data_IF_990095850005
#
_entry.id   IF_990095850005
#
_cell.length_a   1.000
_cell.length_b   1.000
_cell.length_c   1.000
_cell.angle_alpha   90.00
_cell.angle_beta   90.00
_cell.angle_gamma   90.00
#
_symmetry.space_group_name_H-M   'P 1'
#
loop_
_entity.id
_entity.type
_entity.pdbx_description
1 polymer ?
#
# COMPACT_ATOMS: atom_id res chain seq x y z
N UNK A 1 -11.50 15.16 70.98
CA UNK A 1 -12.52 15.21 72.05
C UNK A 1 -13.39 15.67 71.48
N UNK A 2 -14.84 15.69 71.81
CA UNK A 2 -16.16 16.54 71.36
C UNK A 2 -16.26 17.51 69.98
N UNK A 3 -17.59 17.81 68.98
CA UNK A 3 -18.59 16.90 69.04
C UNK A 3 -19.60 17.74 67.85
N UNK A 4 -20.07 17.00 67.37
CA UNK A 4 -21.37 17.09 66.18
C UNK A 4 -21.27 18.33 65.65
N UNK A 5 -21.91 18.01 64.37
CA UNK A 5 -23.19 18.50 63.74
C UNK A 5 -23.64 17.41 62.94
N UNK A 6 -25.11 16.40 62.91
CA UNK A 6 -25.52 15.81 61.95
C UNK A 6 -26.54 17.24 61.65
N UNK A 7 -26.55 17.39 59.76
CA UNK A 7 -27.60 17.58 59.61
C UNK A 7 -27.65 16.81 58.02
N UNK A 8 -28.91 16.25 58.77
CA UNK A 8 -30.19 15.24 58.19
C UNK A 8 -30.84 16.06 56.82
N UNK A 9 -31.08 16.34 55.89
CA UNK A 9 -31.91 16.12 54.69
C UNK A 9 -31.63 16.65 53.53
N UNK A 10 -31.68 15.74 52.19
CA UNK A 10 -32.24 15.69 51.27
C UNK A 10 -31.32 15.06 50.07
N UNK A 11 -32.34 13.84 49.68
CA UNK A 11 -32.02 13.10 48.93
C UNK A 11 -31.50 14.18 47.38
N UNK A 12 -30.48 14.30 46.76
CA UNK A 12 -30.34 14.77 45.63
C UNK A 12 -28.91 13.95 45.01
N UNK A 13 -29.46 13.02 44.17
CA UNK A 13 -28.30 11.92 43.51
C UNK A 13 -27.97 13.10 42.26
N UNK A 14 -27.01 13.60 42.38
CA UNK A 14 -26.32 14.38 41.36
C UNK A 14 -25.23 13.50 40.62
N UNK A 15 -26.73 13.42 39.71
CA UNK A 15 -25.98 12.11 38.33
C UNK A 15 -24.97 13.46 38.04
N UNK A 16 -23.66 11.84 38.28
CA UNK A 16 -22.29 11.97 37.92
C UNK A 16 -22.35 11.59 36.38
N UNK A 17 -22.32 12.77 35.11
CA UNK A 17 -22.32 12.35 34.00
C UNK A 17 -21.39 11.68 33.75
N UNK A 18 -21.81 10.41 33.41
CA UNK A 18 -21.00 9.32 33.03
C UNK A 18 -20.33 9.63 31.45
N UNK A 19 -19.31 10.57 31.67
CA UNK A 19 -18.79 11.12 30.40
C UNK A 19 -17.94 9.44 29.73
N UNK A 20 -18.60 9.14 28.87
CA UNK A 20 -18.33 8.09 27.68
C UNK A 20 -17.43 8.53 27.57
N UNK A 21 -15.80 7.90 27.86
CA UNK A 21 -14.84 7.98 27.44
C UNK A 21 -14.69 6.73 26.23
N UNK A 22 -15.00 7.18 25.16
CA UNK A 22 -14.66 6.38 23.62
C UNK A 22 -13.36 6.38 23.38
N UNK A 23 -12.76 5.55 23.58
CA UNK A 23 -11.51 5.10 22.82
C UNK A 23 -12.19 4.59 21.32
N UNK A 24 -12.88 5.20 20.62
CA UNK A 24 -12.75 4.59 19.03
C UNK A 24 -11.40 4.83 18.56
N UNK A 25 -10.37 4.08 19.16
CA UNK A 25 -8.73 3.70 18.45
C UNK A 25 -9.46 2.37 18.13
N UNK A 26 -10.43 2.27 17.08
CA UNK A 26 -10.03 1.09 16.35
C UNK A 26 -8.76 0.37 16.13
N UNK A 27 -8.32 -0.93 16.82
CA UNK A 27 -7.22 -1.37 16.84
C UNK A 27 -6.62 -1.18 15.19
N UNK A 28 -5.48 -0.67 14.82
CA UNK A 28 -4.76 -1.19 13.51
C UNK A 28 -4.88 -1.83 12.67
N UNK A 29 -5.18 -3.22 12.96
CA UNK A 29 -5.43 -4.39 12.21
C UNK A 29 -7.14 -3.98 11.97
N UNK A 30 -7.86 -3.45 12.37
CA UNK A 30 -9.26 -3.06 12.09
C UNK A 30 -9.10 -1.83 10.95
N UNK A 31 -7.98 -0.91 11.06
CA UNK A 31 -7.57 -0.05 9.83
C UNK A 31 -6.86 -0.60 8.69
N UNK A 32 -6.43 -1.95 8.46
CA UNK A 32 -5.69 -2.81 7.28
C UNK A 32 -7.32 -3.45 6.68
N UNK A 33 -7.76 -4.37 7.99
CA UNK A 33 -9.22 -4.67 6.97
C UNK A 33 -9.99 -3.65 6.39
N UNK A 34 -10.66 -2.83 7.26
CA UNK A 34 -11.62 -1.69 6.48
C UNK A 34 -10.80 -1.15 5.33
N UNK A 35 -10.04 -0.84 5.42
CA UNK A 35 -9.26 0.07 3.97
C UNK A 35 -9.04 -1.05 2.69
N UNK A 36 -8.31 -2.32 2.82
CA UNK A 36 -8.59 -3.21 1.95
C UNK A 36 -10.00 -3.69 1.44
N UNK A 37 -10.82 -3.94 2.38
CA UNK A 37 -12.45 -3.71 2.07
C UNK A 37 -12.73 -2.65 1.32
N UNK A 38 -12.80 -1.70 1.54
CA UNK A 38 -13.19 -0.36 1.16
C UNK A 38 -12.50 -0.55 -0.54
N UNK A 39 -11.48 -1.07 -0.57
CA UNK A 39 -10.59 -0.96 -2.01
C UNK A 39 -11.15 -1.78 -2.77
N UNK A 40 -11.63 -3.09 -2.27
CA UNK A 40 -12.23 -4.22 -2.91
C UNK A 40 -13.36 -4.14 -2.99
N UNK A 41 -14.16 -3.39 -2.31
CA UNK A 41 -15.96 -3.12 -2.96
C UNK A 41 -15.60 -2.50 -3.94
N UNK A 42 -14.70 -1.00 -4.17
CA UNK A 42 -14.24 0.10 -5.23
C UNK A 42 -14.15 -0.39 -6.90
N UNK A 43 -13.11 -1.66 -6.72
CA UNK A 43 -12.30 -2.29 -7.32
C UNK A 43 -12.46 -3.57 -7.50
N UNK A 44 -13.74 -4.08 -7.86
CA UNK A 44 -13.88 -5.68 -7.56
C UNK A 44 -13.67 -6.53 -8.53
N UNK A 45 -12.83 -6.12 -9.70
CA UNK A 45 -12.45 -6.87 -10.87
C UNK A 45 -10.63 -6.51 -10.84
N UNK A 46 -10.35 -5.58 -9.93
CA UNK A 46 -8.84 -5.32 -10.44
C UNK A 46 -8.18 -5.77 -8.95
N UNK A 47 -8.70 -5.40 -7.40
CA UNK A 47 -8.00 -5.05 -6.39
C UNK A 47 -8.22 -6.35 -5.57
N UNK A 48 -7.19 -7.08 -5.20
CA UNK A 48 -7.43 -8.38 -4.53
C UNK A 48 -6.97 -7.72 -2.78
N UNK A 49 -8.32 -7.98 -1.97
CA UNK A 49 -8.49 -8.11 -0.72
C UNK A 49 -7.01 -9.01 0.20
N UNK A 50 -6.93 -10.25 -0.30
CA UNK A 50 -6.47 -11.48 0.30
C UNK A 50 -4.75 -10.52 0.11
N UNK A 51 -4.13 -10.03 -0.96
CA UNK A 51 -3.19 -9.83 -1.17
C UNK A 51 -2.81 -8.48 -0.26
N UNK A 52 -3.88 -7.53 -0.46
CA UNK A 52 -3.62 -6.30 0.88
C UNK A 52 -3.31 -6.43 2.39
N UNK A 53 -4.40 -7.49 2.52
CA UNK A 53 -4.14 -8.16 4.25
C UNK A 53 -3.04 -8.64 4.35
N UNK A 54 -2.22 -9.62 3.47
CA UNK A 54 -1.24 -10.24 3.57
C UNK A 54 0.22 -9.78 3.54
N UNK A 55 -0.01 -8.39 2.49
CA UNK A 55 1.05 -7.71 2.32
C UNK A 55 1.24 -6.78 4.03
N UNK A 56 -0.26 -6.04 4.23
CA UNK A 56 0.58 -4.95 5.68
C UNK A 56 -0.02 -5.44 6.94
N UNK A 57 -0.77 -6.54 6.97
CA UNK A 57 -0.41 -7.18 8.34
C UNK A 57 0.67 -7.51 9.15
N UNK A 58 1.84 -8.34 8.58
CA UNK A 58 3.09 -8.21 9.15
C UNK A 58 3.61 -6.66 8.96
N UNK A 59 3.35 -5.45 8.78
CA UNK A 59 3.91 -4.05 8.94
C UNK A 59 3.62 -4.06 10.49
N UNK A 60 4.67 -3.40 11.57
CA UNK A 60 4.32 -2.68 12.56
C UNK A 60 2.78 -1.79 13.22
N UNK A 61 2.29 -2.20 13.33
CA UNK A 61 0.81 -1.57 13.93
C UNK A 61 1.65 0.25 14.16
N UNK A 62 2.58 0.54 14.74
CA UNK A 62 3.22 1.74 14.83
C UNK A 62 3.59 2.71 13.58
N UNK A 63 3.54 1.95 12.26
CA UNK A 63 3.69 2.61 10.83
C UNK A 63 2.48 2.76 10.26
N UNK A 64 1.58 2.12 10.73
CA UNK A 64 0.14 1.35 9.86
C UNK A 64 -0.94 2.50 10.43
N UNK A 65 -0.87 3.78 10.84
CA UNK A 65 -1.83 4.51 11.89
C UNK A 65 -2.78 5.13 11.64
N UNK A 66 -2.62 5.34 10.18
CA UNK A 66 -3.23 6.62 9.61
C UNK A 66 -3.50 5.97 7.90
N UNK A 67 -4.39 6.30 7.05
CA UNK A 67 -4.23 5.99 5.95
C UNK A 67 -2.86 6.67 5.13
N UNK A 68 -2.69 7.61 5.23
CA UNK A 68 -1.51 7.96 4.68
C UNK A 68 -0.22 7.31 5.17
N UNK A 69 -0.31 6.72 5.89
CA UNK A 69 1.04 5.60 6.68
C UNK A 69 1.05 4.17 5.71
N UNK A 70 -0.29 4.05 5.41
CA UNK A 70 -0.76 2.79 4.97
C UNK A 70 -0.47 2.75 3.44
N UNK A 71 -0.41 3.94 3.03
CA UNK A 71 -0.55 4.14 0.94
C UNK A 71 0.97 4.62 1.49
N UNK A 72 2.10 5.04 2.22
CA UNK A 72 3.15 5.26 2.19
C UNK A 72 3.95 3.94 2.51
N UNK A 73 3.40 2.60 3.22
CA UNK A 73 3.85 1.22 3.21
C UNK A 73 3.98 0.53 1.93
N UNK A 74 2.77 0.73 0.92
CA UNK A 74 2.36 0.22 0.34
C UNK A 74 3.35 0.54 -1.02
N UNK A 75 3.80 1.59 -1.17
CA UNK A 75 4.54 2.24 -2.07
C UNK A 75 6.20 1.83 -1.58
N UNK A 76 6.12 2.14 -0.66
CA UNK A 76 7.81 1.82 0.16
C UNK A 76 7.76 -0.24 -0.21
N UNK A 77 7.43 -0.97 -0.21
CA UNK A 77 7.09 -2.35 -0.53
C UNK A 77 7.16 -2.62 -2.36
N UNK A 78 6.51 -1.48 -2.99
CA UNK A 78 6.44 -1.47 -4.06
C UNK A 78 8.02 -1.11 -4.43
N UNK A 79 8.40 -0.39 -4.14
CA UNK A 79 10.21 -0.12 -4.32
C UNK A 79 10.84 -1.32 -3.72
N UNK A 80 10.59 -1.64 -3.10
CA UNK A 80 11.15 -3.17 -2.48
C UNK A 80 11.28 -4.18 -3.67
N UNK A 81 9.72 -4.36 -4.04
CA UNK A 81 10.06 -5.60 -4.74
C UNK A 81 10.63 -4.72 -6.58
N UNK A 82 10.30 -3.60 -6.64
CA UNK A 82 11.10 -3.06 -8.15
C UNK A 82 12.64 -3.16 -7.77
N UNK A 83 12.90 -3.10 -6.83
CA UNK A 83 14.47 -3.19 -6.81
C UNK A 83 15.20 -4.55 -6.35
N UNK A 84 14.49 -5.14 -6.10
CA UNK A 84 14.66 -6.74 -5.66
C UNK A 84 14.49 -7.36 -7.46
N UNK A 85 13.65 -6.67 -8.14
CA UNK A 85 13.30 -6.91 -9.33
C UNK A 85 14.49 -7.02 -10.35
N UNK A 86 15.03 -5.43 -10.39
CA UNK A 86 16.43 -5.22 -11.02
C UNK A 86 17.46 -6.22 -10.88
N UNK A 87 17.49 -6.53 -9.33
CA UNK A 87 18.74 -7.81 -8.92
C UNK A 87 18.39 -8.50 -9.39
N UNK A 88 16.97 -9.29 -9.71
CA UNK A 88 16.18 -10.94 -10.41
C UNK A 88 17.09 -10.59 -11.47
N UNK A 89 17.00 -9.67 -12.65
CA UNK A 89 17.15 -9.78 -13.47
C UNK A 89 18.60 -9.85 -13.96
N UNK A 90 19.41 -9.21 -12.98
CA UNK A 90 20.60 -9.03 -13.05
C UNK A 90 21.41 -10.39 -13.12
N UNK A 91 20.95 -10.93 -12.01
CA UNK A 91 21.19 -12.51 -11.95
C UNK A 91 20.64 -13.48 -12.90
N UNK A 92 19.42 -13.38 -14.18
CA UNK A 92 19.26 -14.00 -14.71
C UNK A 92 19.92 -13.46 -16.09
N UNK A 93 20.25 -12.28 -16.04
CA UNK A 93 21.65 -12.03 -17.80
C UNK A 93 22.37 -12.41 -17.44
N UNK A 94 23.18 -12.81 -16.06
CA UNK A 94 24.20 -13.08 -15.94
C UNK A 94 24.24 -14.89 -15.64
N UNK A 95 23.42 -15.50 -16.00
CA UNK A 95 22.99 -17.02 -15.76
C UNK A 95 23.60 -17.99 -16.98
N UNK A 96 23.55 -17.31 -17.98
CA UNK A 96 23.83 -18.00 -19.46
C UNK A 96 22.87 -19.26 -19.73
N UNK A 97 21.36 -19.37 -19.18
CA UNK A 97 20.57 -20.08 -19.21
C UNK A 97 19.53 -20.07 -20.03
N UNK A 98 19.74 -18.59 -20.60
CA UNK A 98 18.24 -17.49 -21.23
C UNK A 98 19.04 -17.97 -23.15
N UNK A 99 17.68 -17.68 -23.91
CA UNK A 99 18.16 -17.39 -25.49
C UNK A 99 18.54 -15.67 -25.28
N UNK A 100 18.67 -15.72 -26.99
CA UNK A 100 18.87 -14.30 -27.31
C UNK A 100 17.67 -13.84 -27.15
N UNK A 101 16.20 -13.98 -27.34
CA UNK A 101 15.02 -13.45 -27.44
C UNK A 101 14.61 -13.09 -25.72
N UNK A 102 14.74 -13.84 -24.81
CA UNK A 102 14.70 -14.21 -23.73
C UNK A 102 15.70 -12.91 -23.03
N UNK A 103 16.88 -12.77 -22.84
CA UNK A 103 17.92 -11.76 -22.91
C UNK A 103 17.67 -10.25 -23.16
N UNK A 104 17.13 -9.94 -24.28
CA UNK A 104 16.49 -8.59 -24.88
C UNK A 104 15.30 -8.75 -23.86
N UNK A 105 14.20 -9.04 -23.62
CA UNK A 105 13.10 -8.61 -22.80
C UNK A 105 13.43 -8.33 -21.72
N UNK A 106 14.61 -9.49 -21.14
CA UNK A 106 14.98 -8.87 -19.85
C UNK A 106 16.08 -7.80 -19.77
N UNK A 107 16.48 -6.93 -20.31
CA UNK A 107 17.41 -6.00 -20.65
C UNK A 107 16.05 -4.77 -20.62
N UNK A 108 15.01 -5.00 -21.67
CA UNK A 108 14.43 -3.97 -21.23
C UNK A 108 13.31 -4.17 -20.14
N UNK A 109 13.15 -4.91 -19.75
CA UNK A 109 11.86 -5.12 -18.42
C UNK A 109 13.29 -4.24 -17.38
N UNK A 110 14.53 -4.66 -17.25
CA UNK A 110 15.43 -3.59 -16.43
C UNK A 110 15.66 -2.31 -16.48
N UNK A 111 15.42 -1.98 -17.80
CA UNK A 111 15.16 -0.05 -18.04
C UNK A 111 14.15 0.11 -17.57
N UNK A 112 12.77 -0.58 -17.89
CA UNK A 112 11.63 -0.25 -17.16
C UNK A 112 11.66 -0.14 -15.99
N UNK A 113 11.84 -0.96 -15.40
CA UNK A 113 11.86 -1.28 -13.20
C UNK A 113 12.89 -0.22 -12.82
N UNK A 114 13.80 0.48 -13.62
CA UNK A 114 14.95 1.43 -13.18
C UNK A 114 13.99 2.77 -13.16
N UNK A 115 13.43 2.88 -14.59
CA UNK A 115 12.58 3.95 -14.92
C UNK A 115 11.63 4.05 -13.80
N UNK A 116 10.65 3.05 -13.14
CA UNK A 116 9.78 2.57 -12.36
C UNK A 116 10.22 2.87 -10.91
N UNK A 117 11.08 2.39 -10.20
CA UNK A 117 11.89 3.34 -9.28
C UNK A 117 12.21 4.29 -8.94
N UNK A 118 12.71 5.06 -10.17
CA UNK A 118 12.76 6.66 -10.14
C UNK A 118 11.37 7.48 -9.74
N UNK A 119 10.24 6.47 -10.99
CA UNK A 119 9.24 7.08 -10.78
C UNK A 119 8.10 6.87 -9.21
N UNK A 120 8.86 6.12 -8.60
CA UNK A 120 8.03 5.77 -7.38
C UNK A 120 8.96 6.45 -6.46
N UNK A 121 9.95 6.82 -6.15
CA UNK A 121 10.61 7.66 -5.14
C UNK A 121 10.41 8.49 -5.25
N UNK A 122 9.98 9.66 -6.84
CA UNK A 122 9.54 11.10 -7.12
C UNK A 122 8.04 10.83 -6.53
N UNK A 123 6.75 9.84 -6.76
CA UNK A 123 6.05 9.51 -6.58
C UNK A 123 5.67 9.85 -4.41
N UNK A 124 6.44 8.88 -4.14
CA UNK A 124 6.29 9.18 -2.58
C UNK A 124 6.79 10.41 -2.15
N UNK A 125 7.96 11.41 -2.79
CA UNK A 125 7.94 12.48 -2.19
C UNK A 125 7.21 13.59 -2.97
N UNK A 126 6.21 13.60 -3.61
CA UNK A 126 4.87 14.21 -4.02
C UNK A 126 3.82 14.00 -3.15
N UNK A 127 3.61 12.71 -3.15
CA UNK A 127 2.25 12.06 -1.89
C UNK A 127 2.85 12.70 -0.30
N UNK A 128 4.50 12.45 -0.06
CA UNK A 128 4.66 13.29 1.80
C UNK A 128 4.03 14.74 1.49
N UNK A 129 3.83 15.61 0.75
CA UNK A 129 3.54 17.11 0.43
C UNK A 129 1.87 16.91 0.18
N UNK A 130 1.28 15.64 0.05
CA UNK A 130 0.34 15.71 0.23
C UNK A 130 -0.78 16.20 -1.76
N UNK A 131 0.34 16.25 -2.59
CA UNK A 131 0.15 16.05 -4.17
C UNK A 131 -0.27 14.86 -4.37
N UNK A 132 -1.52 14.39 -4.28
CA UNK A 132 -1.78 13.21 -4.42
C UNK A 132 -2.57 12.87 -5.45
N UNK A 133 -2.97 13.98 -6.91
CA UNK A 133 -2.76 14.17 -7.94
C UNK A 133 -1.69 13.17 -8.99
N UNK A 134 -0.19 14.33 -8.37
CA UNK A 134 1.05 14.26 -8.88
C UNK A 134 1.65 12.41 -8.55
N UNK A 135 1.24 12.07 -7.46
CA UNK A 135 1.08 10.80 -6.89
C UNK A 135 0.48 9.97 -7.49
N UNK A 136 -0.52 9.65 -7.63
CA UNK A 136 -1.32 9.11 -8.69
C UNK A 136 -1.24 8.92 -9.86
N UNK A 137 -0.66 9.62 -10.47
CA UNK A 137 -0.34 9.39 -11.85
C UNK A 137 1.26 9.25 -12.52
N UNK A 138 1.75 8.76 -11.30
CA UNK A 138 3.28 8.80 -11.38
C UNK A 138 3.30 6.86 -10.95
N UNK A 139 2.96 6.77 -9.78
CA UNK A 139 2.37 5.11 -9.52
C UNK A 139 1.94 4.75 -10.35
N UNK A 140 0.92 5.25 -10.86
CA UNK A 140 -0.14 4.70 -12.46
C UNK A 140 0.93 4.04 -13.27
N UNK A 141 2.10 5.24 -13.68
CA UNK A 141 3.31 4.65 -14.87
C UNK A 141 4.10 2.87 -13.82
N UNK A 142 3.84 3.31 -13.06
CA UNK A 142 5.29 2.50 -12.22
C UNK A 142 4.21 0.95 -12.48
N UNK A 143 2.76 0.81 -12.01
CA UNK A 143 2.13 -0.08 -11.73
C UNK A 143 2.16 -0.61 -14.01
N UNK A 144 2.20 0.30 -14.82
CA UNK A 144 2.01 0.09 -16.42
C UNK A 144 3.59 -0.72 -16.15
N UNK A 145 4.28 -0.16 -15.99
CA UNK A 145 5.88 -0.89 -15.76
C UNK A 145 5.54 -2.41 -15.69
N UNK A 146 5.36 -2.95 -14.94
CA UNK A 146 5.05 -4.46 -14.48
C UNK A 146 3.98 -5.20 -16.44
N UNK A 147 3.23 -4.44 -16.31
CA UNK A 147 2.46 -4.98 -17.37
C UNK A 147 2.94 -5.22 -18.78
N UNK A 148 3.95 -3.80 -18.76
CA UNK A 148 4.84 -3.67 -20.41
C UNK A 148 5.93 -4.64 -20.62
N UNK A 149 6.39 -4.77 -19.22
CA UNK A 149 7.11 -6.05 -19.02
C UNK A 149 7.08 -7.10 -19.36
N UNK A 150 6.05 -7.76 -18.72
CA UNK A 150 5.21 -8.76 -19.13
C UNK A 150 4.73 -9.08 -20.42
N UNK A 151 4.17 -7.98 -21.41
CA UNK A 151 3.65 -7.66 -22.45
C UNK A 151 4.68 -8.19 -23.03
N UNK A 152 5.89 -8.21 -23.23
CA UNK A 152 7.10 -7.72 -23.89
C UNK A 152 7.90 -9.39 -23.97
N UNK A 153 7.19 -10.18 -23.38
CA UNK A 153 7.61 -11.68 -23.19
C UNK A 153 6.61 -12.07 -24.49
N UNK A 154 5.56 -11.98 -24.20
CA UNK A 154 3.94 -12.78 -24.86
C UNK A 154 4.14 -12.16 -26.07
N UNK A 155 5.09 -11.40 -26.80
CA UNK A 155 5.32 -11.36 -28.81
C UNK A 155 5.96 -13.03 -29.06
N UNK A 156 6.61 -13.18 -28.00
CA UNK A 156 6.81 -15.47 -28.13
C UNK A 156 5.81 -15.80 -27.54
N UNK A 157 5.23 -16.98 -27.85
CA UNK A 157 3.69 -17.80 -27.48
C UNK A 157 4.71 -19.03 -27.00
N UNK A 158 4.96 -19.23 -25.86
CA UNK A 158 5.01 -20.56 -25.20
C UNK A 158 6.57 -20.70 -24.13
N UNK A 159 7.05 -19.32 -24.16
CA UNK A 159 7.82 -19.21 -22.94
C UNK A 159 7.72 -18.68 -21.62
N UNK A 160 8.39 -19.49 -20.67
CA UNK A 160 7.86 -19.39 -19.53
C UNK A 160 8.74 -17.84 -18.89
N UNK A 161 7.90 -16.92 -18.03
CA UNK A 161 8.45 -15.73 -18.03
C UNK A 161 8.69 -15.71 -17.02
N UNK A 162 10.03 -15.45 -16.42
CA UNK A 162 10.90 -15.45 -15.45
C UNK A 162 10.40 -14.65 -14.50
N UNK A 163 9.70 -13.74 -14.75
CA UNK A 163 9.37 -12.50 -13.55
C UNK A 163 8.12 -12.08 -13.43
N UNK A 164 7.28 -13.38 -13.81
CA UNK A 164 5.45 -12.80 -13.87
C UNK A 164 4.75 -12.86 -11.73
N UNK A 165 5.61 -13.16 -11.09
CA UNK A 165 5.75 -13.06 -9.86
C UNK A 165 5.93 -12.02 -9.62
N UNK A 166 7.11 -11.09 -10.12
CA UNK A 166 7.80 -9.90 -9.43
C UNK A 166 6.43 -8.46 -10.03
N UNK A 167 6.32 -8.74 -11.36
CA UNK A 167 5.69 -8.28 -11.82
C UNK A 167 3.59 -7.95 -11.43
N UNK A 168 3.25 -9.71 -10.93
CA UNK A 168 1.73 -9.06 -10.33
C UNK A 168 2.18 -8.59 -8.61
N UNK A 169 3.20 -9.15 -7.82
CA UNK A 169 3.23 -8.00 -6.94
C UNK A 169 3.65 -6.29 -7.16
N UNK A 170 4.21 -6.08 -7.92
CA UNK A 170 4.23 -4.93 -8.20
C UNK A 170 2.76 -4.21 -8.86
N UNK A 171 2.15 -4.80 -9.58
CA UNK A 171 1.14 -4.31 -9.70
C UNK A 171 -0.02 -4.19 -8.50
N UNK A 172 -0.15 -5.50 -7.39
CA UNK A 172 -1.06 -5.38 -6.60
C UNK A 172 -0.38 -4.39 -5.45
N UNK A 173 0.82 -3.97 -5.25
CA UNK A 173 1.26 -3.38 -4.33
C UNK A 173 1.04 -1.75 -4.82
N UNK A 174 1.13 -1.80 -5.99
CA UNK A 174 0.48 -0.01 -6.84
C UNK A 174 -0.78 0.15 -6.13
N UNK A 175 -1.71 -1.18 -6.79
CA UNK A 175 -3.02 -1.08 -7.12
C UNK A 175 -3.42 -0.72 -5.39
N UNK A 176 -2.93 -1.17 -4.17
CA UNK A 176 -3.14 -0.88 -3.13
C UNK A 176 -2.63 0.93 -2.66
N UNK A 177 -1.60 0.91 -3.18
CA UNK A 177 -1.41 2.61 -3.03
C UNK A 177 -2.13 3.53 -3.53
N UNK A 178 -2.36 3.40 -4.60
CA UNK A 178 -3.28 3.92 -5.81
C UNK A 178 -4.80 3.72 -5.25
N UNK A 179 -5.23 2.86 -4.46
CA UNK A 179 -6.62 2.81 -4.00
C UNK A 179 -6.45 4.14 -2.49
N UNK A 180 -5.46 3.87 -1.85
CA UNK A 180 -5.49 4.72 -0.89
C UNK A 180 -5.52 6.00 -1.02
N UNK A 181 -4.36 6.02 -1.95
CA UNK A 181 -4.30 8.15 -2.51
C UNK A 181 -5.70 8.57 -3.16
N UNK A 182 -6.67 7.54 -3.61
CA UNK A 182 -8.01 7.34 -4.01
C UNK A 182 -8.73 7.97 -3.14
N UNK A 183 -8.72 7.26 -2.10
CA UNK A 183 -9.62 7.36 -0.49
C UNK A 183 -9.25 8.89 -0.09
N UNK A 184 -7.74 9.22 0.15
CA UNK A 184 -7.15 10.53 0.61
C UNK A 184 -7.55 11.74 0.02
N UNK A 185 -8.14 11.83 -1.49
CA UNK A 185 -8.32 13.01 -2.37
C UNK A 185 -9.68 12.75 -2.46
N UNK A 186 -10.38 12.38 -1.67
CA UNK A 186 -11.72 12.45 -1.95
C UNK A 186 -12.30 12.55 -0.66
N UNK A 187 -11.40 12.92 0.47
CA UNK A 187 -11.87 13.29 2.02
C UNK A 187 -11.85 14.45 2.24
N UNK A 188 -12.62 15.59 2.88
CA UNK A 188 -12.53 16.79 2.97
C UNK A 188 -11.67 17.28 3.43
N UNK A 189 -10.90 18.40 2.71
CA UNK A 189 -9.85 18.96 3.68
C UNK A 189 -10.48 19.51 5.01
N UNK A 190 -9.67 19.33 6.07
CA UNK A 190 -9.74 19.79 7.05
C UNK A 190 -9.20 21.16 7.65
#
# INVERSE_FOLDING_TARGET
MWHCSFFAFLFFFLIIPQQNCSPVTSPPADLINTTCKQCADKYPTTFSYDFCTTSLEPIPISHATNLQGLALIAMELALENATNTISKIERLLSSGEFDTFTLWCLKDCMELYRDGVSMLVTSIGVFMIEQYDVADLLLSAVVETASTCEDGFKERQGEAFPLTAQNDNLSQLGDIALCIINLLSVAPSL
#
